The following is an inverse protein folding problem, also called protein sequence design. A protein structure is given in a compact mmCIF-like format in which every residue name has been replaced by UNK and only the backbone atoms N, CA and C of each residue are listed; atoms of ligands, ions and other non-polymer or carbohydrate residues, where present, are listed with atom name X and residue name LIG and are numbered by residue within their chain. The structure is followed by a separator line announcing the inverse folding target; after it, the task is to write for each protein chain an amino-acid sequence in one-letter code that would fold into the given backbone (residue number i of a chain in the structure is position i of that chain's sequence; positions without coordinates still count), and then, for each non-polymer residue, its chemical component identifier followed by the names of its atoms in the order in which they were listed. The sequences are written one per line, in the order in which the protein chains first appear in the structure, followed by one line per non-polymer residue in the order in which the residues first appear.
data_IF_635769923937
#
_entry.id   IF_635769923937
#
_cell.length_a   1.000
_cell.length_b   1.000
_cell.length_c   1.000
_cell.angle_alpha   90.00
_cell.angle_beta   90.00
_cell.angle_gamma   90.00
#
_symmetry.space_group_name_H-M   'P 1'
#
loop_
_entity.id
_entity.type
_entity.pdbx_description
1 polymer ?
#
# COMPACT_ATOMS: atom_id res chain seq x y z
N UNK A 1 19.19 7.46 104.84
CA UNK A 1 19.36 6.70 103.61
C UNK A 1 19.03 7.98 102.44
N UNK A 2 20.63 8.36 102.16
CA UNK A 2 20.33 9.62 101.16
C UNK A 2 21.83 9.49 100.29
N UNK A 3 21.59 8.72 99.00
CA UNK A 3 22.75 8.40 98.46
C UNK A 3 23.32 10.02 97.67
N UNK A 4 24.16 10.28 98.37
CA UNK A 4 25.37 11.05 98.08
C UNK A 4 25.45 11.14 96.29
N UNK A 5 24.97 11.17 94.97
CA UNK A 5 25.69 11.68 94.20
C UNK A 5 27.24 12.24 93.87
N UNK A 6 28.11 11.66 93.06
CA UNK A 6 29.35 12.27 93.50
C UNK A 6 29.58 13.25 91.94
N UNK A 7 29.28 14.70 92.58
CA UNK A 7 29.72 16.05 91.69
C UNK A 7 30.94 15.52 91.28
N UNK A 8 31.58 14.61 90.48
CA UNK A 8 32.61 15.13 89.36
C UNK A 8 32.98 16.16 88.26
N UNK A 9 32.66 17.12 88.89
CA UNK A 9 33.18 18.04 88.07
C UNK A 9 34.49 18.60 88.20
N UNK A 10 34.96 17.36 87.10
CA UNK A 10 35.51 17.82 86.43
C UNK A 10 36.16 18.44 84.47
N UNK A 11 36.39 19.94 85.26
CA UNK A 11 36.64 20.90 83.91
C UNK A 11 38.29 20.78 83.33
N UNK A 12 38.01 19.84 82.93
CA UNK A 12 39.23 19.67 81.20
C UNK A 12 39.31 21.17 80.56
N UNK A 13 39.88 21.75 81.20
CA UNK A 13 40.90 22.71 79.79
C UNK A 13 40.19 22.50 78.46
N UNK A 14 39.47 22.67 77.81
CA UNK A 14 39.61 22.31 76.51
C UNK A 14 40.87 23.12 75.23
N UNK A 15 41.47 22.39 75.53
CA UNK A 15 42.79 22.65 74.48
C UNK A 15 42.12 23.13 72.74
N UNK A 16 42.37 24.81 72.89
CA UNK A 16 41.68 25.92 71.93
C UNK A 16 42.64 25.34 70.53
N UNK A 17 43.89 24.86 70.39
CA UNK A 17 44.52 24.64 69.52
C UNK A 17 43.96 23.05 68.73
N UNK A 18 43.61 22.39 69.72
CA UNK A 18 43.29 21.22 69.30
C UNK A 18 41.68 20.73 68.59
N UNK A 19 41.07 21.77 68.88
CA UNK A 19 39.55 22.01 68.61
C UNK A 19 39.59 22.91 67.22
N UNK A 20 40.66 23.52 66.92
CA UNK A 20 40.81 24.32 65.86
C UNK A 20 41.36 23.63 64.76
N UNK A 21 42.33 22.37 64.85
CA UNK A 21 43.00 21.55 63.98
C UNK A 21 41.57 20.64 63.31
N UNK A 22 40.55 20.13 64.39
CA UNK A 22 39.70 19.22 63.98
C UNK A 22 38.78 19.95 62.81
N UNK A 23 38.58 21.09 63.11
CA UNK A 23 37.37 21.79 62.81
C UNK A 23 38.34 22.05 61.21
N UNK A 24 39.40 22.46 61.00
CA UNK A 24 40.15 22.55 59.60
C UNK A 24 39.95 21.70 59.00
N UNK A 25 40.58 20.61 59.55
CA UNK A 25 40.51 19.15 58.96
C UNK A 25 38.96 18.74 58.76
N UNK A 26 38.21 19.03 59.13
CA UNK A 26 36.59 18.76 58.65
C UNK A 26 36.15 19.85 57.85
N UNK A 27 36.66 20.50 57.73
CA UNK A 27 36.27 21.58 56.96
C UNK A 27 36.87 21.41 55.56
N UNK A 28 38.11 20.80 55.29
CA UNK A 28 38.53 19.93 53.67
C UNK A 28 38.10 18.68 53.40
N UNK A 29 37.74 17.82 54.77
CA UNK A 29 37.25 16.72 54.62
C UNK A 29 35.77 17.29 53.67
N UNK A 30 35.04 18.00 53.56
CA UNK A 30 33.49 18.82 53.60
C UNK A 30 34.05 18.90 52.12
N UNK A 31 35.03 19.82 51.91
CA UNK A 31 35.29 20.78 50.66
C UNK A 31 35.82 19.86 49.23
N UNK A 32 36.69 18.42 50.03
CA UNK A 32 36.40 17.55 49.06
C UNK A 32 35.19 16.75 48.20
N UNK A 33 34.65 16.38 49.13
CA UNK A 33 32.93 15.81 49.51
C UNK A 33 32.43 16.53 48.65
N UNK A 34 31.86 18.07 48.83
CA UNK A 34 31.64 18.93 47.47
C UNK A 34 32.09 18.87 46.35
N UNK A 35 33.40 18.85 45.88
CA UNK A 35 33.60 18.58 44.73
C UNK A 35 33.99 17.37 43.75
N UNK A 36 33.63 16.65 44.44
CA UNK A 36 33.55 15.33 44.27
C UNK A 36 31.95 14.63 43.60
N UNK A 37 31.01 15.45 44.33
CA UNK A 37 29.36 15.91 44.45
C UNK A 37 29.05 16.37 43.34
N UNK A 38 30.08 17.62 43.21
CA UNK A 38 29.75 18.66 42.18
C UNK A 38 30.07 17.64 40.75
N UNK A 39 31.09 17.03 40.68
CA UNK A 39 31.96 15.97 39.43
C UNK A 39 30.88 14.95 39.20
N UNK A 40 30.32 14.61 40.21
CA UNK A 40 28.89 12.88 39.67
C UNK A 40 28.27 14.19 39.36
N UNK A 41 27.32 14.94 39.63
CA UNK A 41 26.56 16.15 39.03
C UNK A 41 26.36 16.33 37.76
N UNK A 42 27.61 16.60 37.08
CA UNK A 42 28.07 17.06 35.50
C UNK A 42 27.52 15.76 34.86
N UNK A 43 28.10 14.60 35.72
CA UNK A 43 28.00 13.18 34.57
C UNK A 43 26.98 12.64 34.69
N UNK A 44 26.11 13.07 35.76
CA UNK A 44 24.47 12.31 35.29
C UNK A 44 23.57 13.52 34.80
N UNK A 45 24.38 14.63 34.52
CA UNK A 45 23.29 15.63 33.22
C UNK A 45 23.99 15.44 32.19
N UNK A 46 25.32 15.24 31.99
CA UNK A 46 25.50 14.41 30.62
C UNK A 46 24.97 13.29 30.03
N UNK A 47 25.26 12.36 31.05
CA UNK A 47 23.88 10.98 30.69
C UNK A 47 22.89 10.92 30.58
N UNK A 48 22.05 11.97 31.21
CA UNK A 48 20.21 12.42 30.71
C UNK A 48 19.90 13.12 29.28
N UNK A 49 21.49 13.81 28.90
CA UNK A 49 21.21 14.37 27.62
C UNK A 49 21.03 13.28 26.47
N UNK A 50 22.50 12.57 26.78
CA UNK A 50 22.52 11.49 25.73
C UNK A 50 21.52 10.23 25.93
N UNK A 51 20.32 10.48 26.89
CA UNK A 51 19.81 9.47 26.86
C UNK A 51 18.20 10.21 26.47
N UNK A 52 18.02 11.46 26.35
CA UNK A 52 17.21 12.15 25.89
C UNK A 52 17.37 12.14 24.22
N UNK A 53 18.46 12.21 23.56
CA UNK A 53 18.88 12.22 22.33
C UNK A 53 18.48 10.99 21.54
N UNK A 54 19.07 9.59 22.07
CA UNK A 54 18.86 8.42 22.11
C UNK A 54 16.99 8.19 22.14
N UNK A 55 16.34 8.92 22.99
CA UNK A 55 14.54 9.12 22.62
C UNK A 55 14.16 9.41 21.80
N UNK A 56 14.80 10.62 21.49
CA UNK A 56 14.45 11.05 20.44
C UNK A 56 14.89 10.28 18.87
N UNK A 57 16.00 10.11 19.07
CA UNK A 57 16.34 9.56 17.48
C UNK A 57 15.62 7.83 17.05
N UNK A 58 15.28 7.68 18.67
CA UNK A 58 14.38 5.97 18.34
C UNK A 58 12.81 6.08 18.16
N UNK A 59 12.18 7.62 18.54
CA UNK A 59 11.21 8.05 18.15
C UNK A 59 10.77 8.70 16.54
N UNK A 60 11.89 8.93 15.72
CA UNK A 60 12.38 9.27 14.46
C UNK A 60 12.41 8.20 13.63
N UNK A 61 12.77 7.37 14.42
CA UNK A 61 13.02 6.31 13.77
C UNK A 61 11.80 5.22 13.68
N UNK A 62 11.02 5.43 14.61
CA UNK A 62 9.94 4.15 14.44
C UNK A 62 8.92 4.79 13.79
N UNK A 63 8.57 6.46 13.71
CA UNK A 63 7.97 7.33 13.17
C UNK A 63 8.15 6.79 11.77
N UNK A 64 9.48 6.81 10.76
CA UNK A 64 9.54 6.85 9.55
C UNK A 64 9.20 5.28 9.49
N UNK A 65 9.06 3.90 10.03
CA UNK A 65 9.07 2.77 9.80
C UNK A 65 7.06 2.71 10.29
N UNK A 66 6.83 3.40 10.76
CA UNK A 66 5.28 3.45 10.90
C UNK A 66 4.69 3.78 9.36
N UNK A 67 5.19 5.06 8.23
CA UNK A 67 5.03 6.02 7.65
C UNK A 67 4.80 4.81 6.65
N UNK A 68 6.33 4.17 6.46
CA UNK A 68 6.68 3.14 5.58
C UNK A 68 5.95 1.79 5.44
N UNK A 69 5.24 1.28 6.15
CA UNK A 69 4.42 0.19 7.00
C UNK A 69 2.54 0.78 6.01
N UNK A 70 2.38 2.13 6.19
CA UNK A 70 1.15 2.75 6.06
C UNK A 70 1.11 2.61 4.59
N UNK A 71 2.69 3.04 3.97
CA UNK A 71 2.51 3.63 2.64
C UNK A 71 2.39 1.93 2.16
N UNK A 72 3.32 1.06 2.44
CA UNK A 72 3.06 -0.26 1.82
C UNK A 72 1.96 -1.30 1.96
N UNK A 73 1.54 -1.25 3.18
CA UNK A 73 -0.07 -1.58 3.27
C UNK A 73 -1.16 -1.10 2.23
N UNK A 74 -0.74 -0.05 2.38
CA UNK A 74 -1.79 1.02 1.05
C UNK A 74 -1.61 0.37 -0.31
N UNK A 75 -0.42 0.42 -0.35
CA UNK A 75 0.30 -0.17 -2.01
C UNK A 75 -0.63 -1.74 -2.11
N UNK A 76 -0.24 -2.34 -1.48
CA UNK A 76 -1.09 -4.08 -1.42
C UNK A 76 -2.20 -4.07 -1.73
N UNK A 77 -2.96 -3.10 -1.22
CA UNK A 77 -4.35 -3.30 -1.16
C UNK A 77 -4.88 -3.01 -2.59
N UNK A 78 -4.12 -1.72 -3.07
CA UNK A 78 -4.45 -0.96 -4.89
C UNK A 78 -4.23 -2.16 -5.84
N UNK A 79 -2.86 -3.19 -5.82
CA UNK A 79 -3.46 -4.08 -6.73
C UNK A 79 -4.23 -5.27 -6.62
N UNK A 80 -4.44 -5.67 -5.51
CA UNK A 80 -5.85 -6.46 -5.21
C UNK A 80 -6.83 -5.72 -5.96
N UNK A 81 -7.35 -4.77 -5.84
CA UNK A 81 -8.30 -3.95 -6.50
C UNK A 81 -7.97 -4.50 -7.69
N UNK A 82 -6.77 -3.26 -8.64
CA UNK A 82 -6.72 -3.07 -9.78
C UNK A 82 -6.64 -4.59 -10.52
N UNK A 83 -5.87 -5.95 -10.07
CA UNK A 83 -6.09 -7.05 -10.47
C UNK A 83 -7.58 -7.60 -10.67
N UNK A 84 -8.53 -7.34 -9.52
CA UNK A 84 -9.93 -7.65 -9.59
C UNK A 84 -10.51 -6.80 -10.69
N UNK A 85 -11.02 -5.54 -10.73
CA UNK A 85 -11.10 -4.66 -11.63
C UNK A 85 -10.90 -5.14 -13.38
N UNK A 86 -9.45 -5.36 -13.33
CA UNK A 86 -8.92 -6.39 -14.60
C UNK A 86 -9.68 -7.18 -14.78
N UNK A 87 -9.79 -8.12 -13.85
CA UNK A 87 -10.14 -9.66 -14.13
C UNK A 87 -11.84 -9.69 -14.69
N UNK A 88 -12.25 -8.63 -13.80
CA UNK A 88 -13.69 -8.56 -14.09
C UNK A 88 -14.15 -7.86 -15.33
N UNK A 89 -13.68 -6.98 -15.62
CA UNK A 89 -13.48 -5.77 -17.16
C UNK A 89 -13.51 -6.75 -18.32
N UNK A 90 -12.28 -7.78 -18.18
CA UNK A 90 -12.00 -8.58 -19.01
C UNK A 90 -12.76 -9.96 -18.98
N UNK A 91 -13.58 -10.73 -18.39
CA UNK A 91 -14.85 -11.49 -18.37
C UNK A 91 -16.33 -10.24 -19.00
N UNK A 92 -16.31 -9.56 -18.51
CA UNK A 92 -17.59 -8.68 -18.78
C UNK A 92 -17.41 -8.71 -20.78
N UNK A 93 -16.17 -7.66 -20.74
CA UNK A 93 -15.81 -7.75 -22.33
C UNK A 93 -15.91 -9.33 -23.08
N UNK A 94 -15.38 -10.33 -22.80
CA UNK A 94 -15.81 -11.60 -22.95
C UNK A 94 -16.69 -12.28 -23.42
N UNK A 95 -17.89 -11.93 -22.30
CA UNK A 95 -19.51 -12.49 -22.32
C UNK A 95 -19.82 -11.84 -23.52
N UNK A 96 -19.59 -10.02 -23.57
CA UNK A 96 -20.30 -10.00 -24.95
C UNK A 96 -20.00 -10.58 -26.55
N UNK A 97 -18.43 -11.05 -26.37
CA UNK A 97 -18.10 -11.31 -27.97
C UNK A 97 -18.80 -12.82 -28.15
N UNK A 98 -19.17 -13.26 -27.39
CA UNK A 98 -19.86 -14.47 -27.58
C UNK A 98 -20.84 -14.43 -28.62
N UNK A 99 -21.55 -13.46 -29.04
CA UNK A 99 -22.72 -13.72 -29.43
C UNK A 99 -22.36 -13.46 -31.15
N UNK A 100 -22.00 -14.01 -31.97
CA UNK A 100 -22.27 -13.93 -33.76
C UNK A 100 -20.65 -13.71 -34.53
N UNK A 101 -19.58 -13.91 -33.40
CA UNK A 101 -18.78 -13.82 -34.02
C UNK A 101 -17.65 -14.77 -35.09
N UNK A 102 -17.36 -14.25 -35.94
CA UNK A 102 -15.81 -15.64 -36.70
C UNK A 102 -15.67 -15.82 -35.81
N UNK A 103 -14.69 -17.38 -35.69
CA UNK A 103 -14.01 -18.07 -34.41
C UNK A 103 -12.64 -16.99 -34.65
N UNK A 104 -12.35 -17.56 -35.75
CA UNK A 104 -10.51 -16.95 -35.97
C UNK A 104 -10.59 -15.38 -35.19
N UNK A 105 -11.51 -14.37 -35.75
CA UNK A 105 -10.91 -12.83 -35.17
C UNK A 105 -11.61 -12.61 -33.89
N UNK A 106 -12.25 -13.77 -33.16
CA UNK A 106 -12.39 -13.65 -31.58
C UNK A 106 -11.39 -14.09 -31.02
N UNK A 107 -11.24 -15.63 -31.60
CA UNK A 107 -9.93 -15.51 -30.53
C UNK A 107 -8.65 -14.52 -30.85
N UNK A 108 -8.12 -13.71 -31.83
CA UNK A 108 -7.43 -13.32 -31.91
C UNK A 108 -7.24 -11.40 -31.29
N UNK A 109 -8.78 -11.32 -30.61
CA UNK A 109 -9.03 -9.99 -30.29
C UNK A 109 -9.14 -10.23 -29.03
N UNK A 110 -9.46 -11.74 -28.38
CA UNK A 110 -9.28 -12.70 -26.86
C UNK A 110 -7.94 -12.43 -26.93
N UNK A 111 -7.18 -12.88 -27.33
CA UNK A 111 -5.65 -13.00 -27.15
C UNK A 111 -5.16 -11.67 -26.66
N UNK A 112 -5.05 -10.64 -28.03
CA UNK A 112 -4.75 -9.63 -28.18
C UNK A 112 -5.09 -8.39 -26.28
N UNK A 113 -6.50 -8.98 -26.09
CA UNK A 113 -6.59 -8.16 -24.62
C UNK A 113 -6.20 -8.88 -23.32
N UNK A 114 -6.21 -10.03 -23.63
CA UNK A 114 -5.75 -11.06 -22.31
C UNK A 114 -4.12 -11.03 -22.39
N UNK A 115 -3.49 -10.99 -23.15
CA UNK A 115 -1.91 -10.38 -23.78
C UNK A 115 -1.80 -9.09 -22.85
N UNK A 116 -2.56 -7.97 -23.28
CA UNK A 116 -2.59 -6.61 -22.70
C UNK A 116 -2.37 -6.84 -21.04
N UNK A 117 -3.83 -7.30 -20.55
CA UNK A 117 -4.06 -7.39 -19.52
C UNK A 117 -2.77 -8.06 -18.65
N UNK A 118 -2.08 -9.55 -19.04
CA UNK A 118 -1.32 -10.35 -18.72
C UNK A 118 0.03 -9.12 -18.46
N UNK A 119 0.37 -8.23 -19.52
CA UNK A 119 1.58 -6.89 -19.79
C UNK A 119 1.30 -6.23 -18.64
N UNK A 120 0.41 -5.67 -18.38
CA UNK A 120 -0.41 -4.80 -16.91
C UNK A 120 -0.02 -5.43 -16.10
N UNK A 121 -0.85 -5.98 -15.71
CA UNK A 121 -0.47 -7.47 -14.04
C UNK A 121 1.21 -7.63 -13.76
N UNK A 122 1.70 -8.12 -15.12
CA UNK A 122 3.02 -8.43 -14.29
C UNK A 122 3.94 -7.06 -14.51
N UNK A 123 3.82 -5.66 -15.08
CA UNK A 123 4.48 -4.69 -15.16
C UNK A 123 4.20 -4.18 -13.21
N UNK A 124 2.41 -4.29 -12.68
CA UNK A 124 2.10 -4.33 -11.62
C UNK A 124 3.08 -5.01 -10.60
N UNK A 125 3.06 -6.10 -10.68
CA UNK A 125 3.47 -7.02 -9.63
C UNK A 125 5.12 -6.44 -10.27
N UNK A 126 5.67 -6.64 -11.00
CA UNK A 126 7.29 -6.18 -10.90
C UNK A 126 7.44 -4.62 -9.97
N UNK A 127 6.55 -3.79 -10.29
CA UNK A 127 7.25 -2.57 -9.52
C UNK A 127 6.86 -2.46 -7.90
N UNK A 128 5.92 -3.21 -7.63
CA UNK A 128 5.72 -3.84 -5.97
C UNK A 128 6.95 -4.37 -5.81
N UNK A 129 7.58 -5.23 -6.59
CA UNK A 129 8.88 -6.28 -6.25
C UNK A 129 9.99 -5.25 -6.59
N UNK A 130 10.22 -4.59 -7.08
CA UNK A 130 10.98 -3.41 -7.17
C UNK A 130 11.00 -2.39 -6.21
N UNK A 131 10.14 -1.88 -5.79
CA UNK A 131 9.42 -1.34 -4.62
C UNK A 131 9.73 -2.05 -3.03
N UNK A 132 9.77 -2.63 -2.94
CA UNK A 132 9.85 -3.67 -1.36
C UNK A 132 11.30 -4.63 -1.52
N UNK A 133 12.26 -4.25 -2.63
CA UNK A 133 13.64 -4.65 -2.61
C UNK A 133 14.47 -3.48 -2.27
N UNK A 134 13.63 -2.03 -2.71
CA UNK A 134 14.13 -1.09 -2.87
C UNK A 134 14.37 -0.91 -1.00
N UNK A 135 13.03 -0.60 -0.55
CA UNK A 135 12.81 -0.32 0.60
C UNK A 135 13.97 -1.34 1.95
N UNK A 136 13.77 -2.65 1.59
CA UNK A 136 15.20 -3.14 2.19
C UNK A 136 15.98 -2.80 2.39
N UNK A 137 16.94 -2.40 0.83
CA UNK A 137 18.58 -1.90 0.73
C UNK A 137 18.28 -0.05 1.70
N UNK A 138 17.38 0.58 1.71
CA UNK A 138 17.45 1.44 2.35
C UNK A 138 17.34 1.15 4.00
N UNK A 139 16.61 0.57 4.11
CA UNK A 139 16.31 -0.07 5.24
C UNK A 139 18.09 -0.69 5.93
N UNK A 140 18.06 -1.85 5.65
CA UNK A 140 19.90 -2.11 5.31
C UNK A 140 21.23 -1.03 5.53
N UNK A 141 20.75 0.39 5.08
CA UNK A 141 21.75 0.97 4.80
C UNK A 141 21.36 2.43 6.10
N UNK A 142 19.98 2.96 6.20
CA UNK A 142 19.53 3.15 8.01
C UNK A 142 20.65 2.77 8.86
N UNK A 143 20.19 1.02 8.80
CA UNK A 143 20.62 0.41 9.66
C UNK A 143 22.26 0.25 10.13
N UNK A 144 23.21 0.86 9.09
CA UNK A 144 24.56 0.94 9.39
C UNK A 144 24.79 2.41 9.84
N UNK A 145 23.84 3.51 9.30
CA UNK A 145 24.55 4.93 9.17
C UNK A 145 24.37 5.62 10.58
N UNK A 146 25.41 6.28 11.24
CA UNK A 146 25.39 6.84 12.45
C UNK A 146 23.81 8.34 12.38
N UNK A 147 23.66 8.27 13.46
CA UNK A 147 22.49 8.60 14.05
C UNK A 147 21.80 10.41 13.31
N UNK A 148 22.38 11.26 12.29
CA UNK A 148 21.93 12.52 12.00
C UNK A 148 21.92 12.69 10.93
N UNK A 149 22.44 11.93 9.21
CA UNK A 149 22.51 12.05 7.99
C UNK A 149 21.09 11.46 7.85
N UNK A 150 20.05 10.79 8.01
CA UNK A 150 19.40 9.57 7.89
C UNK A 150 17.96 9.84 7.12
N UNK A 151 17.67 11.22 7.25
CA UNK A 151 16.43 11.82 6.96
C UNK A 151 16.17 12.03 5.36
N UNK A 152 17.13 13.49 5.47
CA UNK A 152 17.57 13.93 3.92
C UNK A 152 18.48 12.74 3.27
N UNK A 153 18.81 12.01 3.68
CA UNK A 153 19.80 10.87 2.87
C UNK A 153 18.50 9.62 2.19
N UNK A 154 17.58 9.61 3.42
CA UNK A 154 16.07 8.62 2.65
C UNK A 154 15.25 9.68 1.75
N UNK A 155 15.21 11.00 1.90
CA UNK A 155 14.62 11.14 0.86
C UNK A 155 15.12 11.54 -0.55
N UNK A 156 16.37 11.82 -0.45
CA UNK A 156 17.25 11.92 -2.01
C UNK A 156 17.03 10.34 -2.70
N UNK A 157 17.28 9.98 -1.77
CA UNK A 157 17.27 8.49 -2.58
C UNK A 157 16.00 7.62 -3.09
N UNK A 158 14.92 7.75 -2.00
CA UNK A 158 13.02 7.83 -2.76
C UNK A 158 13.22 8.85 -4.23
N UNK A 159 13.75 10.03 -4.04
CA UNK A 159 13.60 11.09 -5.16
C UNK A 159 14.25 10.43 -6.27
N UNK A 160 15.21 9.72 -6.51
CA UNK A 160 16.38 9.40 -6.82
C UNK A 160 15.44 8.23 -7.87
N UNK A 161 14.91 7.11 -7.14
CA UNK A 161 14.48 6.11 -7.73
C UNK A 161 12.64 6.71 -8.21
N UNK A 162 12.15 7.34 -7.72
CA UNK A 162 10.85 7.62 -8.27
C UNK A 162 10.93 8.36 -9.62
N UNK A 163 12.18 8.69 -10.10
CA UNK A 163 12.19 9.28 -11.67
C UNK A 163 12.99 8.62 -12.90
N UNK A 164 13.40 7.31 -12.27
CA UNK A 164 13.79 6.11 -13.14
C UNK A 164 12.97 5.32 -13.37
N UNK A 165 11.56 5.10 -12.19
CA UNK A 165 10.22 4.20 -12.43
C UNK A 165 9.66 4.91 -13.62
N UNK A 166 9.30 6.44 -13.43
CA UNK A 166 8.39 7.13 -14.06
C UNK A 166 9.01 7.29 -15.45
N UNK A 167 10.24 6.75 -15.73
CA UNK A 167 10.73 6.93 -17.17
C UNK A 167 10.34 5.63 -17.68
N UNK A 168 10.30 4.52 -17.04
CA UNK A 168 9.65 3.15 -17.53
C UNK A 168 8.50 2.81 -17.69
N UNK A 169 7.72 3.90 -16.64
CA UNK A 169 6.05 3.71 -16.80
C UNK A 169 5.54 4.22 -17.98
N UNK A 170 6.33 5.30 -18.64
CA UNK A 170 5.60 5.78 -20.09
C UNK A 170 6.10 4.51 -20.74
N UNK A 171 6.91 4.05 -20.90
CA UNK A 171 7.38 2.88 -21.82
C UNK A 171 6.79 1.65 -21.85
N UNK A 172 6.24 1.52 -20.97
CA UNK A 172 5.47 0.14 -20.23
C UNK A 172 3.74 0.34 -20.85
N UNK A 173 3.23 1.52 -20.01
CA UNK A 173 1.98 2.38 -20.51
C UNK A 173 1.75 2.11 -22.20
N UNK A 174 2.48 2.50 -22.83
CA UNK A 174 2.12 3.10 -24.28
C UNK A 174 1.66 1.55 -24.35
N UNK A 175 2.51 0.77 -24.91
CA UNK A 175 2.41 -1.19 -25.64
C UNK A 175 0.67 -1.24 -25.18
N UNK A 176 1.14 -1.33 -23.37
CA UNK A 176 -0.28 -1.69 -23.09
C UNK A 176 -1.46 -1.04 -23.74
N UNK A 177 -1.87 0.26 -23.14
CA UNK A 177 -2.78 0.81 -24.29
C UNK A 177 -2.99 0.52 -25.64
N UNK A 178 -1.66 0.47 -26.30
CA UNK A 178 -1.96 0.31 -27.85
C UNK A 178 -2.19 -1.10 -28.19
N UNK A 179 -2.18 -2.12 -27.60
CA UNK A 179 -3.09 -3.30 -27.10
C UNK A 179 -4.24 -3.67 -26.74
N UNK A 180 -4.32 -2.69 -25.79
CA UNK A 180 -5.95 -2.77 -25.30
C UNK A 180 -6.69 -1.98 -26.14
N UNK A 181 -6.53 -1.01 -26.46
CA UNK A 181 -7.18 -0.17 -27.82
C UNK A 181 -7.64 -0.93 -28.81
N UNK A 182 -6.18 -1.18 -29.13
CA UNK A 182 -6.37 -2.46 -30.54
C UNK A 182 -7.45 -3.55 -30.35
N UNK A 183 -7.15 -4.41 -29.16
CA UNK A 183 -8.33 -5.24 -28.96
C UNK A 183 -9.96 -5.41 -28.82
N UNK A 184 -9.96 -3.81 -28.08
CA UNK A 184 -11.20 -3.78 -28.02
C UNK A 184 -12.18 -3.03 -29.14
N UNK A 185 -11.33 -2.21 -29.88
CA UNK A 185 -11.34 -1.59 -31.66
C UNK A 185 -12.35 -2.87 -32.23
N UNK A 186 -11.24 -3.99 -32.44
CA UNK A 186 -11.74 -5.33 -32.68
C UNK A 186 -12.65 -5.98 -32.73
N UNK A 187 -13.20 -5.71 -31.33
CA UNK A 187 -14.44 -6.23 -30.72
C UNK A 187 -15.85 -5.72 -30.93
N UNK A 188 -15.21 -3.86 -30.48
CA UNK A 188 -16.26 -3.23 -31.32
C UNK A 188 -16.67 -3.38 -32.83
N UNK A 189 -15.46 -3.26 -33.57
CA UNK A 189 -15.95 -3.66 -34.91
C UNK A 189 -16.58 -4.92 -35.02
N UNK A 190 -16.48 -6.16 -34.68
CA UNK A 190 -17.29 -7.13 -34.74
C UNK A 190 -18.84 -7.28 -34.26
N UNK A 191 -18.46 -6.57 -33.11
CA UNK A 191 -20.49 -6.03 -32.54
C UNK A 191 -21.17 -5.66 -33.48
N UNK A 192 -20.41 -4.40 -34.46
CA UNK A 192 -20.94 -3.21 -34.86
C UNK A 192 -21.56 -4.08 -36.35
N UNK A 193 -20.54 -5.02 -36.79
CA UNK A 193 -20.88 -6.07 -38.05
C UNK A 193 -22.13 -6.63 -38.02
N UNK A 194 -22.20 -7.43 -36.57
CA UNK A 194 -23.48 -8.22 -35.61
C UNK A 194 -24.78 -7.62 -35.89
N UNK A 195 -24.36 -6.57 -35.31
CA UNK A 195 -25.76 -5.12 -35.40
C UNK A 195 -25.77 -4.89 -37.09
N UNK A 196 -25.62 -4.84 -37.55
CA UNK A 196 -26.18 -4.29 -39.49
C UNK A 196 -25.95 -5.49 -39.71
N UNK A 197 -25.73 -6.70 -39.40
CA UNK A 197 -26.01 -8.45 -40.09
C UNK A 197 -28.00 -8.58 -39.63
N UNK A 198 -28.89 -8.70 -40.60
CA UNK A 198 -29.54 -7.69 -40.73
C UNK A 198 -31.28 -8.40 -40.29
N UNK A 199 -31.17 -7.89 -38.83
CA UNK A 199 -32.91 -8.03 -38.37
C UNK A 199 -33.75 -7.84 -39.36
N UNK A 200 -33.60 -6.97 -40.58
CA UNK A 200 -34.20 -6.95 -41.99
C UNK A 200 -34.75 -8.81 -42.71
N UNK A 201 -33.91 -9.61 -42.62
CA UNK A 201 -33.77 -10.69 -42.96
C UNK A 201 -35.10 -11.18 -42.12
N UNK A 202 -34.52 -10.88 -41.13
CA UNK A 202 -36.20 -12.60 -40.49
C UNK A 202 -37.66 -11.42 -40.73
N UNK A 203 -37.97 -10.50 -40.80
CA UNK A 203 -38.72 -9.83 -41.02
C UNK A 203 -39.10 -10.07 -42.67
N UNK A 204 -38.78 -9.79 -43.75
CA UNK A 204 -38.31 -10.46 -44.54
C UNK A 204 -39.08 -11.96 -45.05
N UNK A 205 -38.63 -12.91 -44.21
CA UNK A 205 -39.57 -13.93 -43.94
C UNK A 205 -40.55 -14.48 -43.46
N UNK A 206 -41.10 -13.37 -42.58
CA UNK A 206 -42.40 -13.35 -41.53
C UNK A 206 -43.37 -12.64 -43.08
N UNK A 207 -42.86 -11.85 -43.74
CA UNK A 207 -43.92 -11.06 -44.36
C UNK A 207 -43.82 -12.32 -45.61
N UNK A 208 -43.44 -13.11 -45.48
CA UNK A 208 -43.22 -13.92 -47.22
C UNK A 208 -44.08 -15.15 -46.14
N UNK A 209 -44.08 -15.20 -45.14
CA UNK A 209 -45.27 -17.00 -44.98
C UNK A 209 -46.29 -16.05 -44.65
N UNK A 210 -47.08 -14.73 -44.84
CA UNK A 210 -47.92 -14.27 -44.43
C UNK A 210 -48.60 -14.04 -46.09
N UNK A 211 -47.29 -14.50 -47.29
CA UNK A 211 -48.27 -14.38 -48.52
C UNK A 211 -48.26 -15.73 -49.13
N UNK A 212 -48.33 -16.65 -48.36
CA UNK A 212 -49.13 -17.76 -48.96
C UNK A 212 -51.01 -17.57 -48.63
N UNK A 213 -51.79 -17.07 -49.78
CA UNK A 213 -53.31 -17.33 -50.34
C UNK A 213 -53.64 -18.70 -49.45
N UNK A 214 -54.04 -18.32 -48.07
CA UNK A 214 -55.11 -19.44 -47.69
C UNK A 214 -55.77 -19.89 -48.86
N UNK A 215 -55.24 -21.79 -48.79
CA UNK A 215 -56.23 -22.53 -49.79
C UNK A 215 -57.04 -23.13 -48.72
N UNK A 216 -58.59 -22.24 -49.05
CA UNK A 216 -59.62 -22.76 -48.89
C UNK A 216 -59.90 -23.57 -49.47
N UNK A 217 -59.85 -25.09 -48.64
CA UNK A 217 -60.58 -26.08 -48.93
C UNK A 217 -61.51 -26.24 -49.30
N UNK A 218 -61.71 -26.76 -50.25
CA UNK A 218 -63.93 -26.55 -50.97
C UNK A 218 -64.20 -27.73 -49.85
N UNK A 219 -64.59 -27.64 -48.61
CA UNK A 219 -65.46 -28.68 -47.83
C UNK A 219 -66.30 -28.13 -47.07
N UNK A 220 -67.12 -28.04 -47.27
CA UNK A 220 -68.51 -27.67 -46.44
C UNK A 220 -69.68 -26.86 -47.27
N UNK A 221 -69.95 -27.39 -48.45
CA UNK A 221 -71.12 -27.11 -49.34
C UNK A 221 -72.05 -28.40 -49.48
N UNK A 222 -72.69 -28.59 -47.84
CA UNK A 222 -73.32 -30.46 -48.15
C UNK A 222 -73.68 -30.41 -46.68
N UNK A 223 -75.16 -30.01 -46.28
CA UNK A 223 -75.87 -30.20 -45.34
C UNK A 223 -76.68 -29.35 -45.00
N UNK A 224 -77.07 -28.60 -45.49
CA UNK A 224 -78.80 -27.73 -44.97
C UNK A 224 -79.43 -28.09 -46.41
N UNK A 225 -80.45 -29.08 -45.90
CA UNK A 225 -81.41 -29.73 -47.01
C UNK A 225 -82.02 -30.74 -46.59
N UNK A 226 -82.62 -30.60 -45.05
CA UNK A 226 -83.30 -32.10 -45.21
C UNK A 226 -84.30 -31.58 -44.40
N UNK A 227 -85.66 -31.18 -43.82
CA UNK A 227 -86.89 -31.01 -43.35
C UNK A 227 -87.68 -31.59 -44.37
N UNK A 228 -88.47 -32.52 -43.75
CA UNK A 228 -89.76 -32.98 -43.48
C UNK A 228 -90.83 -32.14 -45.38
N UNK A 229 -91.51 -33.23 -46.11
CA UNK A 229 -92.85 -33.72 -45.66
C UNK A 229 -93.13 -35.11 -46.33
#
# INVERSE_FOLDING_TARGET
MRDEIPLQTGRRAIDLNDWTGKVNSDIKTLARNIEAMSGGMKKIDATHRIEAARKQHEAQVAAIVQLAEKQNSHAHSYANVVVGIGYAGFYALWSLAEKGAYPSVRAFAGLAMALSLVIFVAWEVFTMIYATLQYQNVNKALAKSDEGATLAAWQRASRQISSRIDCLWIWQLIPAVLFAVAGAGALLFILRQSCTAPCWLEVSESIAACRDPVQLTPIEVFEAGRVED
#
